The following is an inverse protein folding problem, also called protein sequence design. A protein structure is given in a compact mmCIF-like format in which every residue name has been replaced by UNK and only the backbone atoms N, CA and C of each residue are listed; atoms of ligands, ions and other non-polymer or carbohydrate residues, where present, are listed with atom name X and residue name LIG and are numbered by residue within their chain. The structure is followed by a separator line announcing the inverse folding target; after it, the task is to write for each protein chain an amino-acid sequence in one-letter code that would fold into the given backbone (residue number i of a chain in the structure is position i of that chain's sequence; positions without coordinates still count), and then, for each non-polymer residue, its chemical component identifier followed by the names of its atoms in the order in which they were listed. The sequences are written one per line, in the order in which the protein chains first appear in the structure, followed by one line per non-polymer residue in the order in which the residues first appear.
data_IF_020904641785
#
_entry.id   IF_020904641785
#
_cell.length_a   1.000
_cell.length_b   1.000
_cell.length_c   1.000
_cell.angle_alpha   90.00
_cell.angle_beta   90.00
_cell.angle_gamma   90.00
#
_symmetry.space_group_name_H-M   'P 1'
#
loop_
_entity.id
_entity.type
_entity.pdbx_description
1 polymer ?
#
# COMPACT_ATOMS: atom_id res chain seq x y z
N UNK A 1 -69.06 2.26 38.52
CA UNK A 1 -67.97 1.84 37.29
C UNK A 1 -67.61 2.29 36.20
N UNK A 2 -65.98 2.68 36.61
CA UNK A 2 -65.12 3.35 35.90
C UNK A 2 -64.51 2.66 34.83
N UNK A 3 -64.70 2.60 33.75
CA UNK A 3 -64.30 2.38 32.31
C UNK A 3 -62.79 2.58 32.48
N UNK A 4 -61.54 2.32 32.38
CA UNK A 4 -60.60 2.57 32.04
C UNK A 4 -59.85 2.18 30.49
N UNK A 5 -59.59 2.74 29.93
CA UNK A 5 -59.40 3.24 28.30
C UNK A 5 -57.20 2.60 28.53
N UNK A 6 -57.05 1.28 27.96
CA UNK A 6 -55.55 1.36 27.74
C UNK A 6 -55.20 1.84 26.21
N UNK A 7 -54.21 2.86 26.51
CA UNK A 7 -53.67 3.38 24.93
C UNK A 7 -52.24 2.04 25.03
N UNK A 8 -52.69 1.74 23.78
CA UNK A 8 -51.46 1.12 22.92
C UNK A 8 -50.82 1.74 22.55
N UNK A 9 -49.61 1.95 22.95
CA UNK A 9 -48.72 2.72 22.03
C UNK A 9 -48.15 1.76 20.91
N UNK A 10 -48.22 1.76 19.78
CA UNK A 10 -47.30 1.11 18.76
C UNK A 10 -46.41 1.51 18.51
N UNK A 11 -44.87 1.28 18.56
CA UNK A 11 -43.12 1.42 18.38
C UNK A 11 -43.34 0.96 17.05
N UNK A 12 -43.55 1.85 16.13
CA UNK A 12 -43.04 1.58 14.91
C UNK A 12 -41.21 2.00 14.99
N UNK A 13 -40.60 0.62 14.91
CA UNK A 13 -39.08 0.64 14.66
C UNK A 13 -38.73 0.90 13.45
N UNK A 14 -38.36 2.08 12.97
CA UNK A 14 -38.22 2.07 11.13
C UNK A 14 -36.72 1.78 11.36
N UNK A 15 -36.57 0.46 10.80
CA UNK A 15 -35.14 -0.27 10.24
C UNK A 15 -34.93 0.61 9.24
N UNK A 16 -33.72 1.45 9.62
CA UNK A 16 -33.12 2.48 8.41
C UNK A 16 -31.81 1.10 7.50
N UNK A 17 -32.44 0.73 6.25
CA UNK A 17 -31.54 -0.24 5.99
C UNK A 17 -30.20 1.09 5.31
N UNK A 18 -29.26 0.38 5.81
CA UNK A 18 -28.08 1.36 5.26
C UNK A 18 -27.90 1.25 3.74
N UNK A 19 -28.13 2.92 2.99
CA UNK A 19 -27.80 2.32 1.47
C UNK A 19 -26.61 1.92 1.31
N UNK A 20 -26.65 0.87 0.23
CA UNK A 20 -25.23 0.61 -0.09
C UNK A 20 -23.65 1.33 -0.43
N UNK A 21 -24.29 2.61 -0.26
CA UNK A 21 -22.60 3.64 -0.39
C UNK A 21 -22.56 3.66 0.93
N UNK A 22 -23.02 3.36 2.02
CA UNK A 22 -22.96 4.01 3.91
C UNK A 22 -21.20 2.21 3.97
N UNK A 23 -21.58 1.39 3.21
CA UNK A 23 -20.89 0.27 3.16
C UNK A 23 -19.39 0.87 3.05
N UNK A 24 -19.13 1.62 1.68
CA UNK A 24 -18.09 2.21 0.98
C UNK A 24 -17.39 3.18 1.99
N UNK A 25 -16.21 2.93 2.46
CA UNK A 25 -15.09 3.76 2.86
C UNK A 25 -14.35 4.60 2.09
N UNK A 26 -14.52 4.44 0.89
CA UNK A 26 -13.75 5.48 0.18
C UNK A 26 -14.50 6.30 -0.24
N UNK A 27 -14.11 7.67 -0.25
CA UNK A 27 -15.21 8.39 -0.55
C UNK A 27 -14.93 8.70 -2.00
N UNK A 28 -15.84 9.41 -2.59
CA UNK A 28 -16.00 9.48 -4.43
C UNK A 28 -15.59 8.07 -5.05
N UNK A 29 -15.80 6.68 -4.52
CA UNK A 29 -15.15 5.69 -5.41
C UNK A 29 -16.12 5.36 -6.81
N UNK A 30 -17.63 6.53 -6.42
CA UNK A 30 -17.88 6.43 -7.96
C UNK A 30 -17.71 7.08 -9.00
N UNK A 31 -16.93 8.13 -8.50
CA UNK A 31 -16.52 9.63 -9.73
C UNK A 31 -17.68 10.67 -9.67
N UNK A 32 -18.60 10.62 -9.16
CA UNK A 32 -19.74 11.13 -9.28
C UNK A 32 -19.71 13.00 -8.90
N UNK A 33 -18.05 13.49 -8.82
CA UNK A 33 -17.48 14.31 -8.00
C UNK A 33 -16.53 14.47 -9.06
N UNK A 34 -16.50 13.78 -9.99
CA UNK A 34 -14.83 13.91 -11.39
C UNK A 34 -13.71 13.41 -10.07
N UNK A 35 -13.03 14.43 -10.61
CA UNK A 35 -11.37 13.47 -9.88
C UNK A 35 -11.07 14.12 -7.95
N UNK A 36 -12.53 14.55 -7.89
CA UNK A 36 -12.69 15.16 -6.42
C UNK A 36 -11.55 13.74 -5.52
N UNK A 37 -11.16 14.00 -4.65
CA UNK A 37 -10.55 12.80 -3.73
C UNK A 37 -9.16 11.54 -4.75
N UNK A 38 -9.12 12.42 -6.12
CA UNK A 38 -8.26 11.23 -6.83
C UNK A 38 -7.01 12.02 -7.44
N UNK A 39 -5.99 11.57 -7.26
CA UNK A 39 -4.35 11.75 -8.17
C UNK A 39 -4.32 11.41 -9.20
N UNK A 40 -4.73 11.89 -10.10
CA UNK A 40 -4.68 10.94 -11.87
C UNK A 40 -4.53 12.28 -12.73
N UNK A 41 -3.70 11.75 -13.87
CA UNK A 41 -3.61 12.29 -15.19
C UNK A 41 -5.03 12.36 -16.32
N UNK A 42 -6.24 10.93 -15.43
CA UNK A 42 -6.90 10.64 -16.31
C UNK A 42 -7.84 11.80 -16.78
N UNK A 43 -9.49 10.95 -17.84
CA UNK A 43 -10.45 11.80 -17.46
C UNK A 43 -11.61 11.50 -16.64
N UNK A 44 -12.28 12.37 -16.44
CA UNK A 44 -13.55 11.52 -15.73
C UNK A 44 -14.96 12.31 -16.28
N UNK A 45 -15.85 11.26 -17.16
CA UNK A 45 -16.47 11.66 -17.53
C UNK A 45 -18.01 11.17 -17.34
N UNK A 46 -19.41 12.06 -16.90
CA UNK A 46 -20.11 12.27 -15.77
C UNK A 46 -20.81 11.68 -16.34
N UNK A 47 -22.08 10.43 -15.58
CA UNK A 47 -23.04 9.85 -15.64
C UNK A 47 -24.31 10.09 -14.99
N UNK A 48 -25.41 9.52 -15.51
CA UNK A 48 -26.45 9.23 -14.55
C UNK A 48 -26.01 9.14 -12.84
N UNK A 49 -25.66 7.67 -12.81
CA UNK A 49 -25.06 7.07 -11.77
C UNK A 49 -23.86 6.99 -11.81
N UNK A 50 -23.09 8.22 -11.70
CA UNK A 50 -22.03 8.35 -11.18
C UNK A 50 -20.99 8.94 -12.14
N UNK A 51 -20.04 8.35 -12.43
CA UNK A 51 -18.92 8.96 -13.14
C UNK A 51 -17.96 7.73 -13.93
N UNK A 52 -17.09 7.82 -14.71
CA UNK A 52 -16.34 6.75 -15.36
C UNK A 52 -15.01 7.53 -15.36
N UNK A 53 -13.94 7.13 -14.62
CA UNK A 53 -12.20 7.45 -15.00
C UNK A 53 -11.85 6.61 -16.01
N UNK A 54 -11.51 7.55 -17.18
CA UNK A 54 -10.60 6.43 -18.54
C UNK A 54 -8.61 6.97 -18.00
N UNK A 55 -8.20 5.89 -17.98
CA UNK A 55 -6.70 5.74 -18.00
C UNK A 55 -6.49 5.37 -19.00
N UNK A 56 -4.87 5.63 -19.53
CA UNK A 56 -4.50 5.38 -20.96
C UNK A 56 -3.45 6.62 -21.06
N UNK A 57 -2.77 6.12 -22.52
CA UNK A 57 -1.92 7.56 -22.86
C UNK A 57 -0.51 7.69 -21.98
N UNK A 58 -0.87 9.27 -21.78
CA UNK A 58 -0.06 9.28 -20.36
C UNK A 58 -0.60 9.13 -19.13
N UNK A 59 -1.98 8.77 -18.89
CA UNK A 59 -2.22 8.66 -18.02
C UNK A 59 -2.61 6.98 -17.63
N UNK A 60 -1.12 6.64 -16.37
CA UNK A 60 -1.16 5.13 -16.10
C UNK A 60 -1.48 4.68 -14.92
N UNK A 61 -1.98 5.64 -13.88
CA UNK A 61 -2.54 5.81 -12.82
C UNK A 61 -3.49 6.54 -12.02
N UNK A 62 -4.46 5.92 -11.17
CA UNK A 62 -4.78 6.97 -10.44
C UNK A 62 -4.83 6.61 -8.50
N UNK A 63 -4.57 7.41 -7.95
CA UNK A 63 -4.28 7.36 -6.34
C UNK A 63 -5.17 7.81 -5.33
N UNK A 64 -5.84 7.08 -4.67
CA UNK A 64 -6.63 8.37 -3.66
C UNK A 64 -6.04 9.41 -2.90
N UNK A 65 -6.33 10.28 -2.38
CA UNK A 65 -5.90 11.09 -1.45
C UNK A 65 -6.28 10.94 -0.48
N UNK A 66 -7.76 10.12 0.00
CA UNK A 66 -8.02 9.80 1.25
C UNK A 66 -7.12 8.36 1.23
N UNK A 67 -6.83 8.55 3.11
CA UNK A 67 -5.79 7.46 3.77
C UNK A 67 -7.17 6.79 4.10
N UNK A 68 -7.29 5.77 4.29
CA UNK A 68 -8.48 5.06 5.17
C UNK A 68 -7.17 4.40 6.40
N UNK A 69 -8.12 4.33 7.74
CA UNK A 69 -7.09 4.04 8.82
C UNK A 69 -7.27 2.63 8.77
N UNK A 70 -6.05 1.61 8.88
CA UNK A 70 -6.29 0.50 9.91
C UNK A 70 -6.35 0.29 10.88
N UNK A 71 -7.59 -0.78 11.52
CA UNK A 71 -8.17 -0.76 12.38
C UNK A 71 -7.22 -2.14 12.50
N UNK A 72 -6.86 -2.78 13.93
CA UNK A 72 -5.81 -3.63 14.19
C UNK A 72 -7.34 -5.12 14.33
N UNK A 73 -6.31 -6.00 13.33
CA UNK A 73 -7.51 -7.59 12.98
C UNK A 73 -8.18 -7.28 12.12
N UNK A 74 -8.66 -5.97 11.41
CA UNK A 74 -9.49 -6.03 10.45
C UNK A 74 -9.15 -6.45 9.00
N UNK A 75 -9.66 -6.53 8.30
CA UNK A 75 -9.18 -7.38 6.97
C UNK A 75 -10.36 -6.24 5.54
N UNK A 76 -9.43 -5.81 4.74
CA UNK A 76 -10.66 -4.60 3.80
C UNK A 76 -10.59 -5.32 2.32
N UNK A 77 -11.68 -5.27 1.77
CA UNK A 77 -11.66 -5.99 0.48
C UNK A 77 -11.63 -4.89 -0.48
N UNK A 78 -11.05 -4.83 -1.31
CA UNK A 78 -10.90 -3.47 -2.56
C UNK A 78 -11.47 -3.99 -3.86
N UNK A 79 -12.54 -3.15 -4.16
CA UNK A 79 -13.08 -3.75 -5.43
C UNK A 79 -13.52 -2.62 -6.43
N UNK A 80 -13.14 -3.08 -8.10
CA UNK A 80 -13.49 -1.89 -8.91
C UNK A 80 -14.01 -2.32 -10.07
N UNK A 81 -14.90 -2.14 -10.99
CA UNK A 81 -15.20 -2.26 -12.51
C UNK A 81 -14.46 -1.90 -13.17
N UNK A 82 -13.48 -2.53 -14.05
CA UNK A 82 -12.40 -2.15 -15.20
C UNK A 82 -12.94 -2.61 -16.40
N UNK A 83 -12.99 -2.11 -17.68
CA UNK A 83 -12.75 -2.23 -18.83
C UNK A 83 -11.93 -1.71 -19.46
N UNK A 84 -11.19 -2.80 -20.52
CA UNK A 84 -10.15 -1.80 -21.63
C UNK A 84 -10.52 -2.37 -22.90
N UNK A 85 -10.30 -1.91 -23.94
CA UNK A 85 -10.24 -1.85 -25.56
C UNK A 85 -9.34 -2.59 -26.03
N UNK A 86 -8.02 -2.81 -24.93
CA UNK A 86 -7.05 -3.89 -25.51
C UNK A 86 -6.34 -4.25 -24.29
N UNK A 87 -5.29 -5.28 -24.76
CA UNK A 87 -5.17 -5.81 -23.75
C UNK A 87 -3.91 -5.70 -23.10
N UNK A 88 -3.89 -5.41 -21.99
CA UNK A 88 -3.51 -4.80 -20.95
C UNK A 88 -3.20 -5.24 -19.80
N UNK A 89 -2.10 -5.37 -18.83
CA UNK A 89 -2.08 -5.51 -17.28
C UNK A 89 -2.20 -4.47 -16.29
N UNK A 90 -3.40 -4.88 -15.76
CA UNK A 90 -4.03 -3.69 -14.81
C UNK A 90 -3.88 -4.24 -13.02
N UNK A 91 -3.32 -2.78 -12.37
CA UNK A 91 -3.06 -3.95 -11.07
C UNK A 91 -4.34 -3.15 -10.35
N UNK A 92 -4.75 -3.66 -9.58
CA UNK A 92 -5.65 -2.74 -8.41
C UNK A 92 -4.82 -3.24 -7.28
N UNK A 93 -4.74 -2.20 -6.61
CA UNK A 93 -4.00 -2.34 -4.97
C UNK A 93 -4.09 -1.45 -4.01
N UNK A 94 -3.37 -1.55 -2.68
CA UNK A 94 -3.15 0.03 -2.33
C UNK A 94 -1.75 0.14 -1.63
N UNK A 95 -1.70 1.40 -1.58
CA UNK A 95 -0.62 1.90 -0.67
C UNK A 95 -0.52 2.16 0.87
N UNK A 96 0.37 1.08 1.49
CA UNK A 96 0.37 1.08 2.49
C UNK A 96 0.76 2.63 3.16
N UNK A 97 0.34 3.04 4.17
CA UNK A 97 0.88 4.32 4.73
C UNK A 97 1.33 4.44 6.04
N UNK A 98 2.54 4.35 6.83
CA UNK A 98 3.16 4.69 8.26
C UNK A 98 2.94 5.70 8.76
N UNK A 99 3.71 5.73 9.78
CA UNK A 99 3.33 7.06 10.95
C UNK A 99 3.70 7.94 9.97
N UNK A 100 2.81 9.37 10.55
CA UNK A 100 3.03 11.04 10.06
C UNK A 100 2.87 10.52 8.50
N UNK A 101 2.20 9.78 7.83
CA UNK A 101 1.62 9.06 6.18
C UNK A 101 2.50 9.11 5.51
N UNK A 102 4.00 8.41 5.82
CA UNK A 102 4.51 8.35 4.70
C UNK A 102 4.61 7.15 3.86
N UNK A 103 4.58 6.96 2.79
CA UNK A 103 4.18 6.00 1.82
C UNK A 103 5.39 4.89 2.28
N UNK A 104 4.85 3.72 2.17
CA UNK A 104 5.41 2.54 2.51
C UNK A 104 5.74 1.31 1.58
N UNK A 105 7.32 1.43 0.94
CA UNK A 105 7.73 0.93 -0.16
C UNK A 105 8.10 -0.53 0.71
N UNK A 106 8.02 -1.85 -0.31
CA UNK A 106 8.63 -3.27 0.67
C UNK A 106 9.69 -3.25 1.19
N UNK A 107 11.03 -2.47 0.86
CA UNK A 107 12.18 -2.50 1.44
C UNK A 107 11.94 -1.86 3.01
N UNK A 108 11.01 -0.87 2.80
CA UNK A 108 10.91 -0.45 4.18
C UNK A 108 10.56 -1.22 5.55
N UNK A 109 9.70 -2.35 5.20
CA UNK A 109 9.34 -3.31 6.25
C UNK A 109 9.25 -4.59 6.01
N UNK A 110 8.66 -5.18 5.30
CA UNK A 110 8.54 -6.41 4.34
C UNK A 110 9.72 -6.74 3.83
N UNK A 111 10.56 -6.31 3.25
CA UNK A 111 12.14 -6.60 2.47
C UNK A 111 13.01 -6.83 3.79
N UNK A 112 12.98 -6.72 5.23
CA UNK A 112 13.52 -6.15 6.19
C UNK A 112 14.15 -8.51 6.15
N UNK A 113 15.71 -8.22 6.78
CA UNK A 113 16.51 -9.89 6.61
C UNK A 113 16.96 -9.59 8.20
N UNK A 114 15.59 -10.21 9.39
CA UNK A 114 16.29 -10.61 10.39
C UNK A 114 17.86 -11.41 10.60
N UNK A 115 17.83 -12.26 9.85
CA UNK A 115 18.98 -12.98 10.12
C UNK A 115 20.45 -12.06 9.33
N UNK A 116 20.11 -11.16 9.35
CA UNK A 116 21.43 -10.00 8.42
C UNK A 116 22.00 -8.85 9.41
N UNK A 117 20.98 -8.78 10.90
CA UNK A 117 21.68 -7.76 12.12
C UNK A 117 23.06 -8.05 12.12
N UNK A 118 23.43 -6.55 12.05
CA UNK A 118 24.69 -6.75 12.81
C UNK A 118 25.15 -5.24 13.17
N UNK A 119 26.29 -4.76 13.60
CA UNK A 119 26.94 -3.47 13.71
C UNK A 119 27.63 -2.89 12.88
N UNK A 120 27.54 -1.17 12.72
CA UNK A 120 28.98 -0.77 11.89
C UNK A 120 29.86 -1.04 12.98
N UNK A 121 31.19 -1.79 12.25
CA UNK A 121 32.85 -1.47 12.64
C UNK A 121 33.05 -0.45 13.27
N UNK A 122 32.85 0.60 12.17
CA UNK A 122 33.39 2.16 12.33
C UNK A 122 32.50 2.70 12.28
N UNK A 123 32.64 4.38 12.74
CA UNK A 123 31.64 5.23 12.63
C UNK A 123 31.57 5.70 11.31
N UNK A 124 30.14 5.73 10.83
CA UNK A 124 29.59 6.47 9.37
C UNK A 124 29.96 7.93 9.48
N UNK A 125 30.10 8.86 8.76
CA UNK A 125 30.17 9.95 9.04
C UNK A 125 29.45 10.30 7.40
N UNK A 126 28.27 11.46 7.44
CA UNK A 126 27.88 11.92 6.81
C UNK A 126 28.36 12.04 4.88
N UNK A 127 27.97 11.75 4.41
CA UNK A 127 28.24 12.08 2.80
C UNK A 127 29.30 10.97 2.66
N UNK A 128 29.47 10.30 3.33
CA UNK A 128 30.98 9.17 3.16
C UNK A 128 30.29 7.94 2.06
N UNK A 129 30.72 7.74 1.13
CA UNK A 129 30.26 6.37 0.45
C UNK A 129 30.81 5.35 0.61
N UNK A 130 31.34 5.26 2.14
CA UNK A 130 31.71 3.83 2.27
C UNK A 130 31.15 3.41 3.97
N UNK A 131 30.88 2.47 3.81
CA UNK A 131 30.02 1.91 5.46
C UNK A 131 31.01 0.58 5.38
N UNK A 132 31.38 0.31 6.88
CA UNK A 132 32.19 -0.69 7.48
C UNK A 132 31.11 -1.43 8.42
N UNK A 133 30.85 -2.49 7.98
CA UNK A 133 30.30 -3.47 9.33
C UNK A 133 31.70 -4.62 9.88
N UNK A 134 30.57 -4.92 10.96
CA UNK A 134 31.47 -6.60 11.38
C UNK A 134 30.98 -7.41 10.25
N UNK A 135 31.86 -8.32 10.58
CA UNK A 135 30.87 -9.35 9.32
C UNK A 135 29.72 -9.87 9.98
N UNK A 136 28.87 -10.63 8.69
CA UNK A 136 27.81 -11.45 9.25
C UNK A 136 27.36 -12.21 7.26
N UNK A 137 27.68 -13.43 7.57
CA UNK A 137 27.53 -14.19 6.41
C UNK A 137 26.39 -14.31 5.35
N UNK A 138 25.33 -13.72 6.20
CA UNK A 138 24.41 -13.73 5.67
C UNK A 138 23.96 -12.33 4.78
N UNK A 139 24.58 -11.63 4.93
CA UNK A 139 24.67 -10.41 3.85
C UNK A 139 25.31 -10.68 2.65
N UNK A 140 24.16 -9.90 1.56
CA UNK A 140 24.31 -9.82 0.00
C UNK A 140 24.00 -8.70 -0.62
N UNK A 141 23.65 -8.33 -1.66
CA UNK A 141 23.40 -6.90 -2.43
C UNK A 141 21.92 -6.61 -1.98
N UNK A 142 21.32 -5.30 -1.94
CA UNK A 142 20.58 -4.74 -1.09
C UNK A 142 20.61 -3.61 -0.50
N UNK A 143 19.61 -3.03 0.07
CA UNK A 143 19.60 -1.56 0.56
C UNK A 143 20.32 -1.82 2.48
N UNK A 144 21.11 -0.98 2.84
CA UNK A 144 21.31 -1.04 3.97
C UNK A 144 20.37 0.00 5.12
N UNK A 145 19.85 -0.51 5.89
CA UNK A 145 19.11 0.23 7.06
C UNK A 145 20.23 0.48 8.33
N UNK A 146 19.93 1.79 8.73
CA UNK A 146 20.55 2.06 10.31
C UNK A 146 19.77 2.08 11.47
N UNK A 147 20.04 2.26 12.28
CA UNK A 147 19.41 1.92 14.01
C UNK A 147 18.21 0.25 13.74
N UNK A 148 18.40 0.18 13.12
CA UNK A 148 17.88 -1.15 13.18
C UNK A 148 17.75 -2.36 14.58
N UNK A 149 16.34 -2.81 14.82
CA UNK A 149 16.14 -3.50 16.14
C UNK A 149 15.83 -4.70 15.84
N UNK A 150 16.67 -5.41 16.69
CA UNK A 150 16.61 -7.35 16.99
C UNK A 150 14.71 -7.81 16.75
N UNK A 151 13.92 -6.64 17.67
CA UNK A 151 12.80 -6.84 17.72
C UNK A 151 11.58 -6.53 16.82
N UNK A 152 12.50 -5.98 15.52
CA UNK A 152 11.66 -5.34 14.39
C UNK A 152 10.46 -4.03 14.61
N UNK A 153 11.08 -3.63 16.10
CA UNK A 153 9.87 -2.71 16.57
C UNK A 153 10.44 -1.01 15.96
N UNK A 154 11.72 -0.96 15.18
CA UNK A 154 12.17 -0.08 14.32
C UNK A 154 11.10 -0.10 13.01
N UNK A 155 10.75 -0.89 12.31
CA UNK A 155 9.85 -1.20 11.18
C UNK A 155 8.46 0.18 10.95
N UNK A 156 8.27 0.44 10.21
CA UNK A 156 8.87 0.64 9.38
C UNK A 156 9.99 1.41 9.38
N UNK A 157 11.17 1.49 8.80
CA UNK A 157 12.43 1.65 8.62
C UNK A 157 12.87 3.09 7.36
N UNK A 158 13.03 4.17 7.68
CA UNK A 158 13.08 5.16 6.60
C UNK A 158 14.79 5.64 6.75
N UNK A 159 15.42 4.78 7.77
CA UNK A 159 16.95 5.22 7.48
C UNK A 159 17.38 4.04 6.77
N UNK A 160 17.41 4.27 5.25
CA UNK A 160 17.40 2.99 4.19
C UNK A 160 18.78 3.57 3.28
N UNK A 161 19.70 3.28 2.53
CA UNK A 161 20.03 3.67 1.17
C UNK A 161 20.56 2.21 0.79
N UNK A 162 20.88 2.38 -0.73
CA UNK A 162 21.12 1.60 -1.57
C UNK A 162 22.55 1.39 -1.63
N UNK A 163 23.45 0.34 -1.60
CA UNK A 163 24.77 0.07 -1.87
C UNK A 163 24.87 -0.05 -3.07
N UNK A 164 25.88 -0.21 -3.98
CA UNK A 164 26.17 -0.52 -5.24
C UNK A 164 27.40 -1.77 -5.12
N UNK A 165 28.28 -1.85 -4.06
CA UNK A 165 29.17 -2.40 -4.24
C UNK A 165 28.98 -3.11 -2.75
N UNK A 166 29.83 -4.51 -2.41
CA UNK A 166 29.85 -5.45 -0.95
C UNK A 166 31.26 -6.27 -1.45
N UNK A 167 31.81 -5.91 -0.35
CA UNK A 167 33.60 -6.44 -0.45
C UNK A 167 33.56 -6.93 0.98
N UNK A 168 33.77 -8.12 1.58
CA UNK A 168 34.15 -8.85 2.79
C UNK A 168 35.47 -8.73 2.29
N UNK A 169 36.37 -8.19 3.72
CA UNK A 169 37.72 -7.97 3.59
C UNK A 169 38.53 -8.45 5.42
N UNK A 170 39.33 -9.20 5.83
CA UNK A 170 39.63 -8.77 7.12
C UNK A 170 38.44 -9.26 8.17
N UNK A 171 37.44 -10.04 8.48
CA UNK A 171 36.37 -10.08 8.91
C UNK A 171 35.72 -9.03 9.17
N UNK A 172 35.82 -7.77 8.12
CA UNK A 172 34.60 -6.85 7.87
C UNK A 172 33.76 -7.15 6.60
N UNK A 173 32.88 -6.79 6.41
CA UNK A 173 31.86 -6.15 5.14
C UNK A 173 32.45 -4.67 4.53
N UNK A 174 32.81 -4.58 3.79
CA UNK A 174 32.98 -3.03 3.11
C UNK A 174 31.47 -2.76 2.13
N UNK A 175 31.05 -1.95 2.24
CA UNK A 175 29.67 -1.34 1.39
C UNK A 175 30.30 -0.27 1.13
N UNK A 176 29.92 0.06 -0.46
CA UNK A 176 29.96 0.87 -1.47
C UNK A 176 28.23 1.71 -1.50
N UNK A 177 28.40 2.93 -1.07
CA UNK A 177 26.73 3.72 -1.24
C UNK A 177 27.06 4.06 -2.99
N UNK A 178 25.63 4.06 -3.27
CA UNK A 178 25.42 4.81 -4.37
C UNK A 178 25.57 6.40 -4.49
N UNK A 179 24.82 6.60 -2.90
CA UNK A 179 24.72 7.92 -2.86
C UNK A 179 25.21 8.31 -1.14
N UNK A 180 26.25 9.24 -0.71
CA UNK A 180 26.44 9.28 0.78
C UNK A 180 25.28 9.54 1.41
N UNK A 181 25.30 9.01 2.53
CA UNK A 181 23.83 9.43 3.61
C UNK A 181 23.92 10.24 4.28
N UNK A 182 22.90 11.08 4.79
CA UNK A 182 22.92 12.27 5.32
C UNK A 182 22.89 12.66 6.18
N UNK A 183 22.89 11.66 7.52
CA UNK A 183 23.30 11.78 8.76
C UNK A 183 24.88 10.89 9.27
N UNK A 184 25.11 11.33 10.34
CA UNK A 184 26.52 10.26 11.05
C UNK A 184 25.69 9.75 11.72
N UNK A 185 26.77 8.06 12.05
CA UNK A 185 26.61 6.76 12.82
C UNK A 185 27.65 6.78 13.66
N UNK A 186 27.48 6.44 14.99
CA UNK A 186 28.68 5.76 15.97
C UNK A 186 28.80 4.35 14.96
N UNK A 187 30.30 3.86 15.60
CA UNK A 187 30.06 2.55 15.50
C UNK A 187 29.44 1.50 16.97
N UNK A 188 29.42 0.67 16.18
CA UNK A 188 28.26 0.30 17.19
C UNK A 188 26.91 -0.07 16.76
N UNK A 189 26.44 1.20 16.11
CA UNK A 189 24.91 1.46 15.59
C UNK A 189 24.68 -0.05 14.95
N UNK A 190 23.31 -0.69 15.28
CA UNK A 190 22.93 -1.89 14.53
C UNK A 190 22.13 -1.24 13.41
N UNK A 191 22.47 -2.07 11.96
CA UNK A 191 22.27 -2.25 10.63
C UNK A 191 21.94 -3.67 10.56
N UNK A 192 20.82 -3.37 9.54
CA UNK A 192 20.45 -4.77 8.73
C UNK A 192 20.26 -4.57 7.55
N UNK A 193 20.30 -5.98 6.60
CA UNK A 193 19.61 -5.95 5.36
C UNK A 193 18.29 -5.32 4.77
N UNK A 194 18.02 -4.47 3.95
CA UNK A 194 16.93 -4.74 3.52
C UNK A 194 16.60 -4.78 1.48
N UNK A 195 15.97 -5.71 1.64
CA UNK A 195 15.48 -6.43 -0.21
C UNK A 195 14.50 -5.56 -0.75
N UNK A 196 14.57 -5.12 -1.51
CA UNK A 196 13.51 -4.67 -3.02
C UNK A 196 12.56 -6.16 -2.96
N UNK A 197 11.41 -4.91 -3.30
CA UNK A 197 10.39 -6.40 -3.62
C UNK A 197 9.17 -5.74 -4.48
N UNK A 198 7.98 -6.20 -4.55
CA UNK A 198 7.06 -5.31 -5.15
C UNK A 198 6.87 -3.98 -4.56
N UNK A 199 6.30 -2.94 -5.24
CA UNK A 199 6.53 -1.38 -4.80
C UNK A 199 5.47 -1.17 -3.71
N UNK A 200 4.09 -1.97 -4.04
CA UNK A 200 2.91 -1.86 -3.53
C UNK A 200 2.13 -3.55 -3.07
N UNK A 201 1.61 -3.53 -2.38
CA UNK A 201 0.65 -4.95 -2.19
C UNK A 201 -0.42 -4.71 -3.16
N UNK A 202 -0.33 -5.55 -4.74
CA UNK A 202 -1.34 -5.83 -5.50
C UNK A 202 -2.20 -6.87 -5.36
N UNK A 203 -3.45 -6.39 -5.11
CA UNK A 203 -4.88 -7.26 -4.81
C UNK A 203 -5.36 -8.35 -6.04
N UNK A 204 -5.23 -7.22 -6.88
CA UNK A 204 -5.71 -7.79 -8.45
C UNK A 204 -4.79 -7.44 -9.40
N UNK A 205 -4.75 -8.54 -10.14
CA UNK A 205 -3.52 -8.47 -11.62
C UNK A 205 -4.55 -8.89 -12.66
N UNK A 206 -4.78 -7.93 -13.34
CA UNK A 206 -5.62 -8.09 -14.51
C UNK A 206 -4.89 -8.17 -15.95
N UNK A 207 -4.29 -9.47 -16.15
CA UNK A 207 -3.78 -9.67 -17.57
C UNK A 207 -4.29 -10.27 -18.69
N UNK A 208 -4.83 -11.65 -18.13
CA UNK A 208 -5.93 -12.32 -19.54
C UNK A 208 -7.25 -11.54 -19.63
N UNK A 209 -7.89 -10.81 -18.58
CA UNK A 209 -9.25 -11.46 -18.95
C UNK A 209 -9.92 -9.93 -19.95
N UNK A 210 -8.74 -8.78 -20.46
CA UNK A 210 -8.90 -8.15 -21.54
C UNK A 210 -8.67 -8.75 -22.75
N UNK A 211 -9.58 -7.97 -24.26
CA UNK A 211 -10.45 -6.85 -23.72
C UNK A 211 -11.42 -7.53 -23.26
N UNK A 212 -12.68 -6.23 -22.44
CA UNK A 212 -13.53 -6.94 -22.15
C UNK A 212 -13.76 -6.10 -20.70
N UNK A 213 -14.93 -6.61 -20.34
CA UNK A 213 -15.27 -5.57 -18.86
C UNK A 213 -14.78 -6.95 -17.58
N UNK A 214 -14.27 -6.54 -16.28
CA UNK A 214 -13.69 -7.42 -15.32
C UNK A 214 -14.38 -7.02 -14.11
N UNK A 215 -14.88 -7.71 -13.20
CA UNK A 215 -14.99 -6.90 -11.55
C UNK A 215 -13.71 -7.36 -11.22
N UNK A 216 -12.50 -6.37 -10.76
CA UNK A 216 -11.73 -6.68 -10.11
C UNK A 216 -11.90 -6.30 -8.80
N UNK A 217 -10.82 -7.55 -8.04
CA UNK A 217 -11.31 -7.30 -6.33
C UNK A 217 -10.39 -8.35 -5.56
N UNK A 218 -9.56 -7.92 -4.43
CA UNK A 218 -8.80 -8.79 -3.50
C UNK A 218 -9.26 -7.88 -2.34
N UNK A 219 -8.33 -8.82 -0.92
CA UNK A 219 -8.59 -8.72 0.36
C UNK A 219 -7.04 -8.38 1.03
N UNK A 220 -7.28 -7.66 1.73
CA UNK A 220 -5.81 -7.09 2.67
C UNK A 220 -6.18 -7.32 4.20
N UNK A 221 -5.31 -7.90 4.55
CA UNK A 221 -5.47 -7.74 6.22
C UNK A 221 -5.53 -8.56 7.00
N UNK A 222 -5.41 -9.17 8.17
CA UNK A 222 -5.68 -10.25 9.02
C UNK A 222 -5.97 -11.15 8.43
N UNK A 223 -7.33 -11.46 7.87
CA UNK A 223 -8.07 -12.45 7.06
C UNK A 223 -7.80 -12.32 5.58
N UNK A 224 -6.78 -11.45 5.24
CA UNK A 224 -6.41 -11.43 3.50
C UNK A 224 -5.85 -12.21 3.06
N UNK A 225 -6.02 -12.16 1.66
CA UNK A 225 -5.12 -12.78 0.43
C UNK A 225 -3.49 -12.19 0.96
N UNK A 226 -3.97 -11.23 1.11
CA UNK A 226 -2.76 -10.24 1.11
C UNK A 226 -2.72 -9.71 2.58
N UNK A 227 -1.27 -9.54 3.17
CA UNK A 227 -1.06 -8.89 4.77
C UNK A 227 -0.65 -7.08 4.60
N UNK A 228 -1.13 -6.74 5.51
CA UNK A 228 -0.50 -4.89 5.37
C UNK A 228 0.85 -5.21 6.09
N UNK A 229 1.85 -4.72 5.38
CA UNK A 229 3.42 -4.75 6.37
C UNK A 229 3.20 -4.15 7.96
N UNK A 230 4.23 -4.64 8.49
CA UNK A 230 4.35 -4.06 9.96
C UNK A 230 4.71 -2.43 10.26
N UNK A 231 3.81 -1.99 10.85
CA UNK A 231 3.68 -0.86 10.83
C UNK A 231 2.81 0.41 10.12
N UNK A 232 1.80 -0.36 9.43
CA UNK A 232 0.78 0.13 8.61
C UNK A 232 -0.43 0.66 9.15
N UNK A 233 -0.67 2.26 9.41
CA UNK A 233 -1.60 2.24 10.30
C UNK A 233 -2.64 3.09 9.25
N UNK A 234 -2.71 3.24 7.99
CA UNK A 234 -3.74 3.42 7.09
C UNK A 234 -3.23 3.02 5.66
N UNK A 235 -4.38 3.37 4.68
CA UNK A 235 -3.71 2.46 2.91
C UNK A 235 -4.86 4.41 1.93
N UNK A 236 -4.26 3.96 0.91
CA UNK A 236 -4.75 5.27 -0.34
C UNK A 236 -5.17 3.92 -1.24
N UNK A 237 -6.13 3.78 -1.63
CA UNK A 237 -6.19 2.84 -2.95
C UNK A 237 -5.86 2.92 -4.41
N UNK A 238 -5.18 2.13 -5.10
CA UNK A 238 -4.19 2.52 -6.13
C UNK A 238 -4.48 1.38 -7.43
N UNK A 239 -4.69 2.38 -8.72
CA UNK A 239 -5.24 1.41 -10.07
C UNK A 239 -3.86 1.70 -10.92
N UNK A 240 -3.30 1.18 -11.32
CA UNK A 240 -1.75 1.24 -11.76
C UNK A 240 -1.47 -0.02 -13.54
N UNK A 241 -1.55 1.15 -14.26
CA UNK A 241 -1.20 0.27 -15.79
C UNK A 241 -0.10 0.45 -15.96
N UNK A 242 1.38 -0.99 -15.27
CA UNK A 242 2.37 -0.65 -15.70
C UNK A 242 2.88 -0.03 -16.93
N UNK A 243 4.40 0.54 -16.58
CA UNK A 243 4.74 0.93 -17.71
C UNK A 243 4.25 2.13 -18.40
N UNK A 244 4.58 2.28 -19.41
CA UNK A 244 4.39 3.44 -20.63
C UNK A 244 2.73 3.10 -21.44
N UNK A 245 1.38 2.99 -21.38
CA UNK A 245 0.09 2.66 -21.95
C UNK A 245 0.54 3.06 -23.48
N UNK A 246 0.47 2.55 -24.31
CA UNK A 246 -0.46 3.19 -25.61
C UNK A 246 -1.16 4.17 -25.36
N UNK A 247 -0.55 4.89 -26.73
CA UNK A 247 -1.56 5.97 -27.38
C UNK A 247 -3.23 5.97 -26.96
N UNK A 248 -3.69 5.09 -27.91
CA UNK A 248 -4.64 4.59 -28.25
C UNK A 248 -5.81 3.41 -26.83
N UNK A 249 -4.31 3.17 -26.20
CA UNK A 249 -5.29 2.17 -24.81
C UNK A 249 -6.07 2.88 -23.97
N UNK A 250 -7.59 2.79 -23.86
CA UNK A 250 -8.34 3.06 -23.58
C UNK A 250 -8.95 2.37 -22.19
N UNK A 251 -8.45 2.37 -21.14
CA UNK A 251 -9.12 1.60 -19.71
C UNK A 251 -10.22 2.30 -18.89
N UNK A 252 -11.51 2.33 -18.41
CA UNK A 252 -12.74 2.92 -17.82
C UNK A 252 -12.69 2.10 -16.45
N UNK A 253 -12.93 3.23 -15.61
CA UNK A 253 -12.61 2.61 -14.29
C UNK A 253 -14.08 3.19 -14.06
N UNK A 254 -14.72 1.98 -13.03
CA UNK A 254 -15.64 2.50 -12.72
C UNK A 254 -16.00 1.81 -10.86
N UNK A 255 -16.93 2.10 -10.17
CA UNK A 255 -17.21 1.92 -8.67
C UNK A 255 -16.08 1.42 -8.16
N UNK A 256 -15.12 2.05 -7.78
CA UNK A 256 -14.33 2.08 -6.47
C UNK A 256 -14.22 1.79 -5.07
N UNK A 257 -14.51 0.54 -4.71
CA UNK A 257 -14.93 0.23 -3.63
C UNK A 257 -14.00 -0.23 -2.12
N UNK A 258 -14.05 -0.19 -1.07
CA UNK A 258 -13.14 -0.17 -0.22
C UNK A 258 -13.91 -0.68 1.23
N UNK A 259 -14.57 -1.63 1.47
CA UNK A 259 -15.38 -2.25 2.66
C UNK A 259 -14.58 -2.99 3.12
N UNK A 260 -14.77 -2.89 4.59
CA UNK A 260 -14.39 -3.49 5.68
C UNK A 260 -14.93 -5.08 5.90
N UNK A 261 -14.30 -6.18 5.81
CA UNK A 261 -14.78 -7.87 5.57
C UNK A 261 -15.47 -7.77 6.91
N UNK A 262 -16.59 -8.53 7.32
CA UNK A 262 -16.98 -8.64 8.71
C UNK A 262 -15.85 -9.41 9.46
N UNK A 263 -15.57 -10.62 9.96
CA UNK A 263 -14.91 -11.57 10.31
C UNK A 263 -15.89 -12.82 9.80
N UNK A 264 -15.03 -13.94 9.76
CA UNK A 264 -15.82 -15.06 9.29
C UNK A 264 -16.51 -15.64 10.48
N UNK A 265 -17.80 -15.96 10.84
CA UNK A 265 -18.67 -16.53 11.81
C UNK A 265 -17.97 -18.16 12.10
N UNK A 266 -17.53 -18.01 13.26
CA UNK A 266 -16.66 -19.08 13.78
C UNK A 266 -17.67 -20.37 13.97
#
# INVERSE_FOLDING_TARGET
MKKSAAIIFSLCTVAFAATADDANLLKNGNFARGKTNWVTVGTVAEEANGGVLTLGGKANRAISRQVIKVEEGATYKVSAKITSNKRVQILLGVIPMGRQNYEMYYRHSSGAKPETLTELAEAYVKGSNTVVLKDNAAWKSGNIVFNAKADMSDLPNYEITNFQKFERKDGKIYLTLAKGYKRNFAAGTKVRLHVDGATYPYLANLRKEFPGAVDAAGTIGKDGKSKFPAGTVGFKTLILIPGKPAADLKVEVRDVKVEKVAPAAK
#
